data_IF_517140556976
#
_entry.id   IF_517140556976
#
_cell.length_a   1.000
_cell.length_b   1.000
_cell.length_c   1.000
_cell.angle_alpha   90.00
_cell.angle_beta   90.00
_cell.angle_gamma   90.00
#
_symmetry.space_group_name_H-M   'P 1'
#
loop_
_entity.id
_entity.type
_entity.pdbx_description
1 polymer ?
#
# COMPACT_ATOMS: atom_id res chain seq x y z
N UNK A 1 -3.46 -2.21 -13.40
CA UNK A 1 -4.73 -1.06 -13.01
C UNK A 1 -4.24 -0.27 -11.44
N UNK A 2 -4.24 0.41 -12.04
CA UNK A 2 -3.50 1.65 -11.07
C UNK A 2 -4.79 2.21 -9.94
N UNK A 3 -4.46 1.77 -8.86
CA UNK A 3 -5.66 1.91 -7.91
C UNK A 3 -5.69 3.30 -7.51
N UNK A 4 -6.42 3.85 -6.86
CA UNK A 4 -7.23 4.75 -6.62
C UNK A 4 -6.30 4.86 -4.84
N UNK A 5 -5.73 5.90 -5.10
CA UNK A 5 -4.58 5.93 -3.84
C UNK A 5 -5.91 7.06 -3.36
N UNK A 6 -6.23 6.70 -2.04
CA UNK A 6 -6.77 7.65 -0.98
C UNK A 6 -5.67 8.12 -0.01
N UNK A 7 -5.62 9.51 -0.56
CA UNK A 7 -5.09 10.51 -0.04
C UNK A 7 -5.37 10.42 1.46
N UNK A 8 -4.54 10.21 2.58
CA UNK A 8 -4.72 10.96 3.64
C UNK A 8 -4.16 12.48 3.55
N UNK A 9 -4.28 13.02 3.95
CA UNK A 9 -3.75 14.64 3.39
C UNK A 9 -2.55 14.66 4.17
N UNK A 10 -1.43 14.02 3.89
CA UNK A 10 0.06 14.18 4.53
C UNK A 10 0.26 15.79 4.37
N UNK A 11 -0.45 16.84 4.70
CA UNK A 11 0.36 18.35 4.58
C UNK A 11 1.64 18.49 5.07
N UNK A 12 2.61 18.11 4.09
CA UNK A 12 3.72 18.57 3.62
C UNK A 12 4.01 20.42 3.19
N UNK A 13 4.08 20.40 4.44
CA UNK A 13 4.51 22.40 3.94
C UNK A 13 5.82 22.56 3.32
N UNK A 14 5.64 22.54 2.16
CA UNK A 14 6.55 22.72 0.97
C UNK A 14 6.58 24.68 0.81
N UNK A 15 7.75 25.24 1.99
CA UNK A 15 8.01 26.48 1.58
C UNK A 15 9.11 26.40 0.40
N UNK A 16 8.59 27.22 -0.58
CA UNK A 16 9.38 27.65 -1.29
C UNK A 16 10.20 28.37 -1.01
N UNK A 17 11.81 28.18 -1.26
CA UNK A 17 12.86 28.92 -0.64
C UNK A 17 13.40 29.86 -2.02
N UNK A 18 12.70 31.25 -2.11
CA UNK A 18 13.74 31.88 -2.82
C UNK A 18 15.21 31.94 -3.12
N UNK A 19 15.76 31.62 -4.15
CA UNK A 19 17.58 31.79 -4.23
C UNK A 19 17.52 33.20 -4.52
N UNK A 20 18.64 33.42 -4.24
CA UNK A 20 18.98 34.72 -3.97
C UNK A 20 19.69 35.16 -5.69
N UNK A 21 19.56 36.34 -6.14
CA UNK A 21 20.33 36.76 -7.14
C UNK A 21 20.76 38.02 -6.85
N UNK A 22 21.88 38.30 -7.47
CA UNK A 22 22.89 39.42 -7.43
C UNK A 22 22.86 40.54 -8.08
N UNK A 23 22.96 41.50 -7.58
CA UNK A 23 23.37 43.20 -8.42
C UNK A 23 23.71 42.96 -10.27
N UNK A 24 22.98 44.26 -10.60
CA UNK A 24 23.11 45.70 -10.67
C UNK A 24 22.37 46.09 -11.96
N UNK A 25 21.89 47.86 -11.45
CA UNK A 25 21.86 48.67 -11.96
C UNK A 25 20.44 48.62 -12.85
N UNK A 26 19.97 50.39 -12.11
CA UNK A 26 19.72 51.57 -12.74
C UNK A 26 17.81 51.70 -13.09
N UNK A 27 17.44 52.72 -12.41
CA UNK A 27 16.72 53.64 -12.65
C UNK A 27 15.26 53.84 -12.52
N UNK A 28 14.44 55.07 -11.91
CA UNK A 28 13.71 55.78 -11.77
C UNK A 28 12.05 55.42 -11.94
N UNK A 29 11.23 55.63 -11.11
CA UNK A 29 9.60 55.71 -11.70
C UNK A 29 8.71 55.78 -10.70
N UNK A 30 8.40 56.86 -9.98
CA UNK A 30 6.74 56.84 -9.10
C UNK A 30 5.77 56.33 -9.88
N UNK A 31 4.80 55.51 -9.63
CA UNK A 31 3.46 56.00 -9.08
C UNK A 31 2.28 55.18 -8.49
N UNK A 32 1.54 55.46 -7.72
CA UNK A 32 0.12 55.73 -6.99
C UNK A 32 -0.50 54.70 -7.55
N UNK A 33 -1.37 54.19 -6.42
CA UNK A 33 -2.59 53.46 -6.18
C UNK A 33 -3.91 52.55 -7.04
N UNK A 34 -4.06 51.85 -7.44
CA UNK A 34 -5.63 51.87 -7.49
C UNK A 34 -5.80 50.48 -7.31
N UNK A 35 -7.09 50.47 -5.79
CA UNK A 35 -7.56 49.06 -5.30
C UNK A 35 -8.96 49.31 -6.76
N UNK A 36 -9.21 47.62 -6.89
CA UNK A 36 -10.39 47.50 -7.48
C UNK A 36 -9.82 46.56 -9.05
N UNK A 37 -9.68 45.87 -9.15
CA UNK A 37 -10.12 45.00 -10.56
C UNK A 37 -9.73 43.58 -10.32
N UNK A 38 -10.80 42.35 -9.80
CA UNK A 38 -10.08 41.49 -9.23
C UNK A 38 -11.50 40.92 -9.50
N UNK A 39 -11.81 40.82 -11.39
CA UNK A 39 -12.26 39.68 -11.84
C UNK A 39 -12.22 39.57 -13.62
N UNK A 40 -11.17 38.52 -14.31
CA UNK A 40 -11.28 37.73 -15.56
C UNK A 40 -9.94 38.43 -16.38
N UNK A 41 -9.12 37.78 -16.37
CA UNK A 41 -8.58 37.25 -17.40
C UNK A 41 -7.39 35.80 -17.59
N UNK A 42 -8.22 35.17 -18.80
CA UNK A 42 -7.98 34.02 -19.19
C UNK A 42 -6.03 34.20 -19.51
N UNK A 43 -5.23 33.09 -19.37
CA UNK A 43 -4.24 32.55 -19.96
C UNK A 43 -4.63 31.22 -20.18
N UNK A 44 -4.98 31.17 -21.26
CA UNK A 44 -4.57 29.44 -22.14
C UNK A 44 -2.92 29.04 -21.90
N UNK A 45 -3.15 28.08 -20.90
CA UNK A 45 -1.11 27.38 -21.13
C UNK A 45 -1.43 26.52 -22.59
N UNK A 46 -0.69 26.80 -23.27
CA UNK A 46 -0.93 25.88 -24.50
C UNK A 46 -0.06 24.83 -24.53
N UNK A 47 -0.65 23.18 -24.03
CA UNK A 47 0.07 21.98 -24.06
C UNK A 47 0.48 21.32 -25.82
N UNK A 48 1.06 22.15 -26.09
CA UNK A 48 1.50 21.03 -27.13
C UNK A 48 2.91 21.93 -27.57
N UNK A 49 3.88 21.43 -27.02
CA UNK A 49 5.41 21.41 -27.32
C UNK A 49 6.48 21.24 -25.97
N UNK A 50 6.28 19.16 -25.83
CA UNK A 50 7.27 18.92 -25.14
C UNK A 50 7.08 17.45 -25.21
N UNK A 51 6.34 16.50 -26.18
CA UNK A 51 6.63 15.29 -26.69
C UNK A 51 6.63 14.44 -27.96
N UNK A 52 7.92 13.99 -28.09
CA UNK A 52 8.21 12.84 -28.76
C UNK A 52 9.46 12.21 -28.11
N UNK A 53 8.95 11.19 -27.10
CA UNK A 53 9.90 10.04 -27.04
C UNK A 53 9.19 9.08 -25.85
N UNK A 54 8.25 9.58 -24.98
CA UNK A 54 7.39 8.81 -23.98
C UNK A 54 6.37 8.01 -24.51
N UNK A 55 6.01 8.07 -25.48
CA UNK A 55 5.01 7.64 -26.31
C UNK A 55 5.02 5.95 -27.07
N UNK A 56 6.19 5.31 -27.00
CA UNK A 56 6.53 4.51 -27.86
C UNK A 56 6.63 2.64 -26.60
N UNK A 57 6.99 2.91 -25.45
CA UNK A 57 7.31 1.70 -24.86
C UNK A 57 6.68 1.28 -23.46
N UNK A 58 5.88 2.36 -22.52
CA UNK A 58 5.46 2.30 -22.05
C UNK A 58 3.73 2.20 -21.58
N UNK A 59 2.94 1.97 -22.58
CA UNK A 59 1.94 1.19 -22.06
C UNK A 59 0.99 0.41 -23.40
N UNK A 60 -0.13 -0.80 -22.92
CA UNK A 60 -0.28 -1.79 -24.25
C UNK A 60 -1.17 -0.12 -24.68
N UNK A 61 -1.69 -0.83 -25.73
CA UNK A 61 -2.77 0.11 -26.52
C UNK A 61 -3.82 -0.20 -25.70
N UNK A 62 -4.41 1.09 -25.13
CA UNK A 62 -5.92 0.83 -24.47
C UNK A 62 -6.80 1.71 -24.94
N UNK A 63 -7.75 2.15 -26.03
CA UNK A 63 -8.42 2.68 -26.62
C UNK A 63 -9.92 3.32 -25.39
N UNK A 64 -9.17 2.36 -24.32
CA UNK A 64 -10.30 3.00 -23.12
C UNK A 64 -10.04 4.61 -22.43
N UNK A 65 -8.26 4.28 -22.91
CA UNK A 65 -8.22 6.00 -21.36
C UNK A 65 -8.40 7.34 -22.58
N UNK A 66 -8.69 7.27 -24.21
CA UNK A 66 -9.24 8.39 -25.02
C UNK A 66 -10.69 8.33 -24.73
N UNK A 67 -11.38 7.53 -24.82
CA UNK A 67 -12.71 7.32 -24.69
C UNK A 67 -12.89 7.94 -23.23
N UNK A 68 -12.44 7.81 -22.02
CA UNK A 68 -12.25 8.26 -20.58
C UNK A 68 -12.25 9.69 -20.52
N UNK A 69 -11.00 10.05 -21.27
CA UNK A 69 -10.45 11.29 -21.43
C UNK A 69 -11.49 12.47 -22.15
N UNK A 70 -12.29 11.77 -23.19
CA UNK A 70 -13.57 12.49 -23.81
C UNK A 70 -15.05 12.32 -23.04
N UNK A 71 -14.86 11.53 -21.59
CA UNK A 71 -16.21 11.48 -21.17
C UNK A 71 -16.04 12.64 -19.82
N UNK A 72 -14.86 12.65 -19.06
CA UNK A 72 -14.17 13.49 -18.47
C UNK A 72 -14.62 15.33 -18.93
N UNK A 73 -13.86 14.94 -20.55
CA UNK A 73 -13.90 16.80 -21.21
C UNK A 73 -15.50 16.84 -21.12
N UNK A 74 -16.40 15.74 -21.45
CA UNK A 74 -18.01 16.24 -21.96
C UNK A 74 -18.62 16.60 -21.07
N UNK A 75 -18.08 15.95 -19.41
CA UNK A 75 -18.78 15.91 -18.41
C UNK A 75 -18.10 17.33 -17.56
N UNK A 76 -16.88 17.66 -17.89
CA UNK A 76 -16.32 19.21 -17.38
C UNK A 76 -17.20 20.33 -18.33
N UNK A 77 -17.77 20.09 -19.53
CA UNK A 77 -18.38 20.86 -20.20
C UNK A 77 -19.87 21.21 -19.74
N UNK A 78 -20.28 20.08 -19.36
CA UNK A 78 -21.85 19.96 -18.87
C UNK A 78 -21.95 20.96 -17.93
N UNK A 79 -20.75 20.99 -16.41
CA UNK A 79 -20.57 21.26 -15.18
C UNK A 79 -20.79 22.37 -16.06
N UNK A 80 -19.81 23.31 -16.23
CA UNK A 80 -19.37 24.66 -16.77
C UNK A 80 -20.75 25.14 -17.46
N UNK A 81 -21.69 24.54 -18.47
CA UNK A 81 -22.59 25.08 -18.90
C UNK A 81 -24.28 24.96 -17.73
N UNK A 82 -23.83 24.18 -16.74
CA UNK A 82 -24.90 24.16 -15.49
C UNK A 82 -24.58 25.73 -14.39
N UNK A 83 -24.06 26.40 -14.62
CA UNK A 83 -23.40 27.27 -13.69
C UNK A 83 -23.60 28.73 -14.48
N UNK A 84 -25.31 29.32 -14.95
CA UNK A 84 -25.47 30.49 -15.19
C UNK A 84 -26.74 30.91 -14.32
N UNK A 85 -27.47 32.11 -13.57
CA UNK A 85 -28.57 31.72 -12.76
C UNK A 85 -29.81 32.49 -13.99
N UNK A 86 -30.84 31.75 -13.94
CA UNK A 86 -31.69 32.63 -14.74
C UNK A 86 -33.34 31.86 -13.85
N UNK A 87 -33.96 33.06 -13.45
CA UNK A 87 -35.18 32.69 -12.57
C UNK A 87 -36.42 32.08 -12.98
N UNK A 88 -36.78 30.84 -12.68
CA UNK A 88 -38.46 31.42 -12.19
C UNK A 88 -39.42 29.96 -11.55
N UNK A 89 -40.35 30.30 -10.96
CA UNK A 89 -41.06 29.27 -9.68
C UNK A 89 -41.22 27.69 -10.35
N UNK A 90 -41.35 27.46 -9.51
CA UNK A 90 -43.17 26.23 -8.86
C UNK A 90 -42.60 25.82 -7.41
N UNK A 91 -43.81 26.00 -6.51
CA UNK A 91 -43.92 25.35 -5.44
C UNK A 91 -43.67 23.56 -5.47
N UNK A 92 -43.16 23.06 -4.21
CA UNK A 92 -43.25 21.91 -3.96
C UNK A 92 -42.57 21.34 -2.67
N UNK A 93 -42.62 21.66 -1.34
CA UNK A 93 -41.65 21.28 -0.01
C UNK A 93 -42.39 20.27 -0.07
N UNK A 94 -41.86 19.15 -0.50
CA UNK A 94 -42.38 17.68 0.50
C UNK A 94 -40.91 17.45 1.81
N UNK A 95 -41.42 18.00 2.73
CA UNK A 95 -40.86 17.32 3.74
C UNK A 95 -40.60 15.99 4.17
N UNK A 96 -39.35 15.84 4.05
CA UNK A 96 -38.94 14.08 3.77
C UNK A 96 -38.52 14.13 5.53
N UNK A 97 -39.91 13.56 6.51
CA UNK A 97 -38.87 13.43 7.93
C UNK A 97 -38.25 12.36 7.64
N UNK A 98 -36.93 12.41 8.00
CA UNK A 98 -36.26 11.47 8.05
C UNK A 98 -36.13 10.66 9.43
N UNK A 99 -36.67 9.32 9.05
CA UNK A 99 -36.98 8.72 10.41
C UNK A 99 -36.13 8.45 11.29
N UNK A 100 -36.54 8.07 12.65
CA UNK A 100 -35.36 8.29 13.87
C UNK A 100 -34.39 6.89 13.47
N UNK A 101 -34.79 5.59 12.83
CA UNK A 101 -33.86 4.88 12.34
C UNK A 101 -32.87 4.75 11.64
N UNK A 102 -33.19 6.06 10.19
CA UNK A 102 -32.21 6.60 9.67
C UNK A 102 -31.28 7.61 10.08
N UNK A 103 -31.59 8.32 10.87
CA UNK A 103 -30.55 9.22 11.86
C UNK A 103 -29.72 8.12 12.41
N UNK A 104 -30.47 7.12 13.61
CA UNK A 104 -29.59 5.83 14.12
C UNK A 104 -28.61 5.22 13.24
N UNK A 105 -29.36 4.75 12.30
CA UNK A 105 -28.13 4.12 11.16
C UNK A 105 -27.08 4.72 10.43
N UNK A 106 -27.50 6.11 10.36
CA UNK A 106 -26.42 7.61 10.06
C UNK A 106 -25.54 7.28 10.67
N UNK A 107 -25.77 7.89 12.08
CA UNK A 107 -24.93 7.57 13.31
C UNK A 107 -24.10 6.58 13.82
N UNK A 108 -24.74 5.44 13.43
CA UNK A 108 -23.64 4.22 13.69
C UNK A 108 -22.56 4.07 12.42
N UNK A 109 -22.99 4.12 11.05
CA UNK A 109 -21.91 4.34 9.70
C UNK A 109 -20.77 5.45 10.50
N UNK A 110 -21.60 6.50 10.67
CA UNK A 110 -20.55 7.80 11.41
C UNK A 110 -19.45 7.14 12.29
N UNK A 111 -19.56 6.65 13.15
CA UNK A 111 -19.41 6.28 14.06
C UNK A 111 -18.21 4.56 13.79
N UNK A 112 -18.89 3.84 12.57
CA UNK A 112 -18.20 2.67 11.94
C UNK A 112 -17.04 2.99 11.39
N UNK A 113 -16.93 4.60 10.69
CA UNK A 113 -16.63 5.06 9.63
C UNK A 113 -14.96 5.44 10.27
N UNK A 114 -15.55 6.18 11.17
CA UNK A 114 -14.75 7.06 12.58
C UNK A 114 -14.10 6.01 13.23
N UNK A 115 -14.33 4.40 13.31
CA UNK A 115 -13.40 3.65 14.65
C UNK A 115 -12.58 3.10 13.71
N UNK A 116 -12.69 3.22 12.26
CA UNK A 116 -11.57 2.63 10.89
C UNK A 116 -10.80 2.94 10.79
N UNK A 117 -10.88 4.68 11.11
CA UNK A 117 -9.77 5.81 10.36
C UNK A 117 -9.43 5.82 11.85
N UNK A 118 -9.40 5.84 12.84
CA UNK A 118 -9.25 5.58 14.45
C UNK A 118 -7.56 4.73 14.57
N UNK A 119 -7.99 3.85 13.82
CA UNK A 119 -7.10 2.38 13.53
C UNK A 119 -6.32 2.52 12.63
N UNK A 120 -6.29 2.80 11.67
CA UNK A 120 -4.75 3.46 10.55
C UNK A 120 -3.75 4.16 11.00
N UNK A 121 -4.26 5.07 11.92
CA UNK A 121 -3.61 6.34 12.16
C UNK A 121 -2.74 5.94 13.39
N UNK A 122 -3.68 5.69 14.08
CA UNK A 122 -2.87 4.96 15.28
C UNK A 122 -2.04 3.83 15.36
N UNK A 123 -2.50 3.02 14.54
CA UNK A 123 -1.78 1.58 14.15
C UNK A 123 0.00 2.14 13.24
N UNK A 124 -0.46 3.25 12.31
CA UNK A 124 0.98 3.82 11.60
C UNK A 124 1.71 4.26 13.11
N UNK A 125 1.27 5.18 13.53
CA UNK A 125 2.08 6.01 14.61
C UNK A 125 2.83 4.89 15.53
N UNK A 126 2.18 3.68 16.00
CA UNK A 126 2.43 2.90 17.21
C UNK A 126 3.63 1.83 16.53
N UNK A 127 3.65 1.49 15.31
CA UNK A 127 4.37 1.04 14.44
C UNK A 127 5.66 1.70 14.04
N UNK A 128 5.53 3.24 13.84
CA UNK A 128 6.80 3.97 13.54
C UNK A 128 7.46 4.13 14.57
N UNK A 129 6.84 4.56 16.10
CA UNK A 129 7.32 4.53 17.41
C UNK A 129 8.29 3.10 17.38
N UNK A 130 7.67 1.85 17.44
CA UNK A 130 8.17 0.74 17.93
C UNK A 130 9.51 0.26 16.95
N UNK A 131 9.34 0.84 15.65
CA UNK A 131 10.18 0.57 14.68
C UNK A 131 11.79 1.04 14.89
N UNK A 132 11.48 2.37 15.00
CA UNK A 132 12.59 3.27 15.95
C UNK A 132 13.69 3.10 16.48
N UNK A 133 12.38 2.02 18.25
CA UNK A 133 12.68 1.62 18.97
C UNK A 133 14.12 0.68 19.24
N UNK A 134 13.57 -0.31 17.86
CA UNK A 134 14.61 -1.01 17.44
C UNK A 134 15.76 -0.83 16.34
N UNK A 135 15.58 0.42 16.45
CA UNK A 135 16.85 1.03 15.42
C UNK A 135 16.19 0.34 13.73
N UNK A 136 15.20 0.45 13.15
CA UNK A 136 14.68 0.68 12.02
C UNK A 136 14.34 2.58 11.74
N UNK A 137 15.44 2.58 10.67
CA UNK A 137 15.24 3.97 9.86
C UNK A 137 14.01 4.43 9.55
N UNK A 138 13.42 5.04 10.48
CA UNK A 138 12.11 5.80 10.13
C UNK A 138 12.08 6.62 10.65
N UNK A 139 11.09 7.53 9.95
CA UNK A 139 10.11 8.83 10.65
C UNK A 139 10.44 9.09 12.29
N UNK A 140 10.89 10.38 12.91
CA UNK A 140 10.00 10.52 14.47
C UNK A 140 8.71 10.98 14.03
N UNK A 141 7.95 10.67 14.85
CA UNK A 141 6.77 11.23 15.57
C UNK A 141 6.80 11.98 16.26
N UNK A 142 6.41 13.52 16.00
CA UNK A 142 6.17 14.41 16.81
C UNK A 142 4.64 14.78 17.31
N UNK A 143 3.34 14.47 16.68
CA UNK A 143 2.72 14.42 17.12
C UNK A 143 1.57 13.84 16.35
N UNK A 144 -0.31 13.52 16.87
CA UNK A 144 -0.88 12.82 15.88
C UNK A 144 -1.95 12.58 16.60
N UNK A 145 -3.33 13.14 15.72
CA UNK A 145 -4.43 12.57 16.29
C UNK A 145 -5.09 11.82 14.96
N UNK A 146 -5.96 10.66 16.08
CA UNK A 146 -6.99 9.63 15.15
C UNK A 146 -7.85 10.18 15.11
N UNK A 147 -8.37 11.23 15.65
CA UNK A 147 -9.63 11.50 15.32
C UNK A 147 -9.73 12.44 15.14
N UNK A 148 -10.91 13.20 14.44
CA UNK A 148 -11.23 14.20 13.59
C UNK A 148 -12.14 15.23 15.20
N UNK A 149 -11.88 15.12 16.12
CA UNK A 149 -11.98 16.20 17.70
C UNK A 149 -10.83 16.43 18.14
N UNK A 150 -10.75 17.68 17.19
CA UNK A 150 -9.32 18.19 17.19
C UNK A 150 -8.87 19.77 16.29
N UNK A 151 -8.32 20.86 16.48
CA UNK A 151 -8.67 22.17 16.10
C UNK A 151 -8.24 22.11 14.74
N UNK A 152 -7.58 20.90 13.67
CA UNK A 152 -7.88 20.84 12.43
C UNK A 152 -8.98 20.29 11.52
N UNK A 153 -10.15 19.50 12.83
CA UNK A 153 -11.04 18.92 12.35
C UNK A 153 -10.88 17.25 11.64
N UNK A 154 -9.44 17.57 11.90
CA UNK A 154 -8.93 15.92 10.58
C UNK A 154 -8.07 15.11 11.66
N UNK A 155 -8.05 13.87 10.95
CA UNK A 155 -6.76 12.95 11.29
C UNK A 155 -5.91 13.20 10.80
N UNK A 156 -4.62 13.10 11.09
CA UNK A 156 -3.17 14.06 10.86
C UNK A 156 -2.01 13.28 12.03
N UNK A 157 -0.71 13.03 11.03
CA UNK A 157 0.52 12.76 11.97
C UNK A 157 1.50 13.76 11.41
N UNK A 158 2.02 14.46 12.62
CA UNK A 158 3.48 15.09 12.29
C UNK A 158 4.37 14.39 12.87
N UNK A 159 5.43 14.55 11.83
CA UNK A 159 6.63 13.67 12.48
C UNK A 159 8.36 14.23 10.82
N UNK A 160 8.72 13.61 11.08
CA UNK A 160 10.10 13.72 10.66
C UNK A 160 10.23 14.32 9.59
N UNK A 161 10.75 15.24 8.44
CA UNK A 161 11.10 15.26 7.03
C UNK A 161 12.06 14.04 6.78
N UNK A 162 11.51 13.23 5.57
CA UNK A 162 12.52 12.33 5.86
C UNK A 162 13.79 12.65 4.96
N UNK A 163 14.96 13.01 5.86
CA UNK A 163 16.31 13.56 4.44
C UNK A 163 17.01 12.59 3.54
N UNK A 164 17.78 13.21 2.73
CA UNK A 164 18.07 12.80 1.74
C UNK A 164 17.33 12.73 0.71
N UNK A 165 17.16 11.86 -0.88
CA UNK A 165 16.66 11.62 -1.91
C UNK A 165 15.78 10.55 -1.66
N UNK A 166 14.40 10.46 -2.64
CA UNK A 166 13.49 9.17 -2.92
C UNK A 166 14.52 8.02 -3.76
N UNK A 167 14.39 7.22 -3.49
CA UNK A 167 15.11 6.19 -4.10
C UNK A 167 14.99 5.88 -5.84
N UNK A 168 13.40 6.20 -5.95
CA UNK A 168 12.81 6.29 -7.09
C UNK A 168 13.27 7.37 -8.25
N UNK A 169 14.08 8.63 -7.76
CA UNK A 169 14.79 9.50 -8.57
C UNK A 169 16.14 9.36 -8.86
N UNK A 170 16.48 8.57 -8.15
CA UNK A 170 17.79 8.14 -8.99
C UNK A 170 18.12 6.84 -9.30
N UNK A 171 16.35 5.36 -9.36
CA UNK A 171 16.61 4.55 -9.50
C UNK A 171 17.40 3.93 -10.72
N UNK A 172 17.60 4.99 -11.72
CA UNK A 172 18.03 4.28 -12.88
C UNK A 172 19.58 4.78 -13.21
N UNK A 173 19.69 5.61 -12.58
CA UNK A 173 21.09 6.10 -12.22
C UNK A 173 22.15 5.57 -11.54
N UNK A 174 21.38 4.60 -10.69
CA UNK A 174 22.15 3.74 -9.51
C UNK A 174 23.08 2.61 -9.93
N UNK A 175 24.85 3.01 -9.52
CA UNK A 175 25.74 2.12 -10.20
C UNK A 175 25.57 0.49 -9.47
N UNK A 176 26.12 -0.20 -9.52
CA UNK A 176 26.00 -1.90 -9.22
C UNK A 176 26.69 -1.96 -8.07
N UNK A 177 27.77 -0.71 -7.53
CA UNK A 177 27.85 -0.70 -6.31
C UNK A 177 27.15 -0.17 -5.32
N UNK A 178 26.15 0.64 -5.91
CA UNK A 178 25.13 1.54 -4.77
C UNK A 178 23.80 0.62 -5.18
N UNK A 179 23.12 -0.28 -5.97
CA UNK A 179 22.38 -1.04 -6.45
C UNK A 179 22.71 -2.17 -4.87
N UNK A 180 23.87 -2.79 -4.81
CA UNK A 180 24.31 -3.51 -4.13
C UNK A 180 24.39 -2.84 -1.96
N UNK A 181 25.13 -1.71 -2.10
CA UNK A 181 24.65 -0.83 -1.02
C UNK A 181 23.43 -0.83 -0.47
N UNK A 182 22.18 -0.70 -0.97
CA UNK A 182 20.86 -0.61 -1.27
C UNK A 182 19.96 -2.04 -1.00
N UNK A 183 20.67 -2.91 -1.49
CA UNK A 183 20.12 -4.30 -0.93
C UNK A 183 20.72 -4.68 0.35
N UNK A 184 22.08 -4.56 0.49
CA UNK A 184 22.53 -5.14 2.11
C UNK A 184 21.73 -4.60 3.13
N UNK A 185 21.40 -2.74 2.87
CA UNK A 185 20.48 -2.11 3.62
C UNK A 185 19.64 -2.20 4.25
N UNK A 186 18.35 -2.47 3.06
CA UNK A 186 17.23 -3.44 3.54
C UNK A 186 17.12 -4.40 3.70
N UNK A 187 18.01 -5.93 3.71
CA UNK A 187 18.00 -6.85 3.82
C UNK A 187 18.33 -7.10 5.27
N UNK A 188 18.99 -6.18 5.78
CA UNK A 188 19.77 -5.76 7.51
C UNK A 188 18.48 -5.35 7.87
N UNK A 189 17.45 -4.53 7.33
CA UNK A 189 16.33 -3.97 7.75
C UNK A 189 14.98 -5.10 8.25
N UNK A 190 14.81 -6.11 6.64
CA UNK A 190 14.13 -7.40 7.34
C UNK A 190 14.80 -7.96 8.17
N UNK A 191 16.02 -8.19 8.07
CA UNK A 191 16.57 -8.98 9.02
C UNK A 191 16.18 -8.77 10.75
N UNK A 192 16.00 -7.37 11.05
CA UNK A 192 15.97 -7.50 12.25
C UNK A 192 14.74 -7.39 12.67
N UNK A 193 13.46 -7.04 11.28
CA UNK A 193 11.94 -6.48 11.33
C UNK A 193 11.69 -8.31 11.46
N UNK A 194 11.86 -9.80 10.63
CA UNK A 194 11.89 -10.87 10.76
C UNK A 194 12.19 -11.62 12.08
N UNK A 195 13.17 -10.71 12.86
CA UNK A 195 13.63 -11.51 14.20
C UNK A 195 12.87 -10.90 15.36
N UNK A 196 11.97 -10.13 15.39
CA UNK A 196 11.44 -9.48 16.45
C UNK A 196 10.37 -11.19 16.87
N UNK A 197 10.42 -11.53 17.90
CA UNK A 197 9.44 -12.35 18.66
C UNK A 197 8.12 -11.84 18.79
N UNK A 198 7.41 -11.65 18.26
CA UNK A 198 5.71 -10.79 18.41
C UNK A 198 5.14 -12.21 18.98
N UNK A 199 4.25 -11.66 19.59
CA UNK A 199 3.01 -13.21 20.34
C UNK A 199 2.05 -13.53 19.33
N UNK A 200 1.46 -12.23 18.33
CA UNK A 200 0.13 -12.31 17.82
C UNK A 200 0.16 -11.80 16.61
N UNK A 201 -0.95 -11.99 15.66
CA UNK A 201 -0.93 -11.65 14.19
C UNK A 201 -2.17 -10.62 14.70
N UNK A 202 -2.21 -9.46 13.70
CA UNK A 202 -2.59 -8.14 14.06
C UNK A 202 -2.20 -7.12 13.30
N UNK A 203 -2.40 -5.30 13.91
CA UNK A 203 -1.59 -4.62 13.72
C UNK A 203 -1.09 -3.59 15.23
N UNK A 204 0.17 -3.17 15.00
CA UNK A 204 0.71 -2.73 16.40
C UNK A 204 0.16 -1.78 17.04
N UNK A 205 -0.38 -1.57 18.09
CA UNK A 205 -0.93 -0.05 18.89
C UNK A 205 -0.11 0.34 20.10
N UNK A 206 -0.62 1.23 20.66
CA UNK A 206 0.07 1.38 21.97
C UNK A 206 -1.17 1.34 23.12
N UNK A 207 -0.95 0.73 24.22
CA UNK A 207 -2.42 0.02 24.71
C UNK A 207 -3.04 0.96 25.18
N UNK A 208 -3.15 2.17 25.56
CA UNK A 208 -4.16 3.16 25.90
C UNK A 208 -4.95 3.59 24.44
N UNK A 209 -4.29 2.89 23.19
CA UNK A 209 -5.81 3.79 22.26
C UNK A 209 -6.22 2.32 21.66
N UNK A 210 -6.40 1.36 22.76
CA UNK A 210 -7.33 0.27 22.50
C UNK A 210 -7.90 -0.23 24.02
N UNK A 211 -8.89 -0.75 23.67
CA UNK A 211 -9.78 -1.23 24.40
C UNK A 211 -8.80 -2.66 25.46
N UNK A 212 -8.75 -2.73 26.87
CA UNK A 212 -8.18 -3.88 26.87
C UNK A 212 -8.63 -5.17 26.29
N UNK A 213 -9.92 -5.84 26.20
CA UNK A 213 -10.54 -6.53 25.49
C UNK A 213 -10.05 -7.19 24.33
N UNK A 214 -9.39 -5.78 23.18
CA UNK A 214 -9.01 -6.26 22.15
C UNK A 214 -7.23 -6.39 22.47
N UNK A 215 -7.06 -6.07 23.17
CA UNK A 215 -5.29 -6.23 23.51
C UNK A 215 -4.82 -7.36 23.66
N UNK A 216 -3.55 -8.26 22.42
CA UNK A 216 -2.91 -9.34 22.37
C UNK A 216 -1.43 -9.05 23.35
N UNK A 217 -0.63 -9.76 23.43
CA UNK A 217 0.61 -9.86 24.12
C UNK A 217 1.46 -9.53 22.66
N UNK A 218 2.10 -8.66 23.06
CA UNK A 218 3.38 -7.85 22.12
C UNK A 218 4.12 -9.41 21.90
N UNK A 219 4.95 -9.80 23.12
CA UNK A 219 6.48 -10.56 22.61
C UNK A 219 4.90 -12.17 23.24
N UNK A 220 5.97 -13.20 22.21
CA UNK A 220 5.42 -14.45 22.28
C UNK A 220 5.99 -15.03 24.20
N UNK A 221 5.44 -15.69 24.53
CA UNK A 221 5.57 -16.09 25.94
C UNK A 221 6.82 -16.60 26.34
N UNK A 222 7.72 -16.05 27.53
CA UNK A 222 8.58 -16.67 28.00
C UNK A 222 10.35 -15.84 26.97
N UNK A 223 9.89 -14.61 26.29
CA UNK A 223 10.71 -13.81 25.93
C UNK A 223 10.85 -12.59 26.96
N UNK A 224 11.91 -12.26 26.94
CA UNK A 224 12.84 -11.40 27.84
C UNK A 224 12.51 -9.61 27.20
N UNK A 225 11.62 -9.24 27.88
CA UNK A 225 11.90 -7.52 27.21
C UNK A 225 12.22 -6.63 28.19
N UNK A 226 13.69 -6.65 27.98
CA UNK A 226 14.87 -5.36 28.66
C UNK A 226 14.34 -4.29 28.46
N UNK A 227 13.61 -3.42 27.48
CA UNK A 227 12.92 -2.79 27.10
C UNK A 227 11.67 -1.89 27.69
N UNK A 228 11.34 -3.18 28.27
CA UNK A 228 9.62 -2.39 28.58
C UNK A 228 8.56 -2.41 27.62
N UNK A 229 8.89 -2.60 26.17
CA UNK A 229 8.04 -2.90 25.16
C UNK A 229 6.45 -3.06 25.46
N UNK A 230 6.00 -4.04 25.91
CA UNK A 230 5.07 -5.12 26.40
C UNK A 230 4.32 -3.63 27.27
N UNK A 231 5.25 -2.47 27.97
CA UNK A 231 4.13 -1.89 29.13
C UNK A 231 3.47 -0.83 28.16
N UNK A 232 4.17 -0.48 26.90
CA UNK A 232 3.54 0.45 26.00
C UNK A 232 3.22 -0.12 24.92
N UNK A 233 3.46 -0.88 24.25
CA UNK A 233 2.84 -1.70 22.69
C UNK A 233 1.85 -3.06 23.57
N UNK A 234 0.69 -2.84 22.27
CA UNK A 234 0.06 -4.45 22.18
C UNK A 234 -0.09 -4.73 21.03
N UNK A 235 -0.81 -5.76 20.09
CA UNK A 235 -0.89 -6.23 18.91
C UNK A 235 -2.68 -6.17 19.53
N UNK A 236 -3.38 -5.44 18.33
CA UNK A 236 -4.69 -5.30 18.20
C UNK A 236 -5.32 -5.75 16.97
N UNK A 237 -6.17 -5.55 17.09
CA UNK A 237 -7.42 -5.82 15.66
C UNK A 237 -6.73 -5.08 14.39
N UNK A 238 -6.93 -5.82 13.05
CA UNK A 238 -5.74 -5.63 11.86
C UNK A 238 -6.51 -3.90 11.55
N UNK A 239 -5.42 -3.45 11.04
CA UNK A 239 -5.73 -1.71 10.16
C UNK A 239 -5.44 -2.41 8.88
N UNK A 240 -5.98 -3.47 8.68
CA UNK A 240 -5.46 -3.32 6.94
C UNK A 240 -6.59 -2.63 5.78
N UNK A 241 -6.48 -2.33 4.97
CA UNK A 241 -7.33 -2.07 4.11
C UNK A 241 -8.25 -2.88 3.59
N UNK A 242 -7.82 -4.08 3.40
CA UNK A 242 -8.82 -5.55 2.95
C UNK A 242 -9.35 -5.60 4.04
N UNK A 243 -9.44 -5.43 5.15
CA UNK A 243 -10.50 -5.57 6.44
C UNK A 243 -11.60 -4.64 6.18
N UNK A 244 -11.45 -3.71 6.00
CA UNK A 244 -12.01 -1.89 6.22
C UNK A 244 -12.71 -1.76 5.06
N UNK A 245 -11.81 -2.05 3.62
CA UNK A 245 -12.48 -1.07 2.51
C UNK A 245 -14.09 -1.21 2.39
N UNK A 246 -14.30 -0.22 1.75
CA UNK A 246 -15.80 -0.53 1.06
C UNK A 246 -17.27 -0.67 2.38
N UNK A 247 -17.77 -1.41 1.83
CA UNK A 247 -18.97 -2.16 2.60
C UNK A 247 -18.46 -3.28 3.87
N UNK A 248 -17.32 -3.57 4.06
CA UNK A 248 -15.99 -4.30 5.32
C UNK A 248 -16.67 -3.68 6.19
N UNK A 249 -16.33 -1.99 6.55
CA UNK A 249 -16.13 -1.32 7.49
C UNK A 249 -17.78 -1.46 8.17
N UNK A 250 -18.70 -1.83 7.33
CA UNK A 250 -19.93 -2.22 8.12
C UNK A 250 -20.44 -2.79 8.80
N UNK A 251 -19.59 -4.07 8.72
CA UNK A 251 -19.97 -5.72 8.88
C UNK A 251 -18.83 -5.76 10.41
N UNK A 252 -19.34 -6.73 10.98
CA UNK A 252 -19.37 -7.07 12.38
C UNK A 252 -18.56 -8.51 11.77
N UNK A 253 -17.10 -8.50 11.94
CA UNK A 253 -16.72 -9.38 11.27
C UNK A 253 -15.49 -9.66 12.30
N UNK A 254 -14.48 -11.42 12.47
CA UNK A 254 -13.49 -10.86 13.62
C UNK A 254 -12.33 -10.29 12.25
N UNK A 255 -11.65 -9.21 13.60
CA UNK A 255 -10.39 -8.50 13.01
C UNK A 255 -9.19 -8.52 14.35
N UNK A 256 -9.28 -9.93 14.63
CA UNK A 256 -8.32 -10.32 15.72
C UNK A 256 -8.35 -9.12 17.41
N UNK A 257 -6.85 -9.35 17.60
CA UNK A 257 -5.98 -10.28 17.13
C UNK A 257 -6.12 -11.62 17.76
N UNK A 258 -5.32 -12.41 16.77
CA UNK A 258 -4.88 -13.83 16.54
C UNK A 258 -4.10 -14.08 18.07
N UNK A 259 -3.88 -15.25 18.52
CA UNK A 259 -2.65 -16.13 18.90
C UNK A 259 -2.39 -17.22 17.90
N UNK A 260 -3.68 -17.41 16.77
CA UNK A 260 -3.31 -18.69 16.47
C UNK A 260 -3.39 -18.94 14.92
N UNK A 261 -2.34 -18.90 14.19
CA UNK A 261 -2.48 -18.28 12.56
C UNK A 261 -3.15 -18.88 11.84
N UNK A 262 -4.06 -20.13 12.13
CA UNK A 262 -5.05 -20.78 11.28
C UNK A 262 -6.53 -19.81 11.58
N UNK A 263 -6.59 -19.30 12.79
CA UNK A 263 -7.94 -18.50 13.03
C UNK A 263 -7.87 -17.05 12.33
N UNK A 264 -6.59 -16.41 11.70
CA UNK A 264 -5.98 -15.74 10.89
C UNK A 264 -6.33 -15.75 9.75
N UNK A 265 -6.08 -17.08 9.11
CA UNK A 265 -6.51 -17.49 7.93
C UNK A 265 -8.25 -17.99 7.69
N UNK A 266 -8.67 -18.01 8.74
CA UNK A 266 -10.24 -18.41 8.67
C UNK A 266 -10.71 -17.30 8.60
N UNK A 267 -10.42 -16.20 9.18
CA UNK A 267 -11.04 -14.67 9.30
C UNK A 267 -10.86 -14.06 7.79
N UNK A 268 -10.06 -14.24 7.12
CA UNK A 268 -10.18 -13.60 6.03
C UNK A 268 -11.21 -14.11 5.01
N UNK A 269 -11.37 -15.89 4.94
CA UNK A 269 -12.21 -16.45 3.94
C UNK A 269 -13.51 -16.34 4.81
N UNK A 270 -13.70 -15.81 5.78
CA UNK A 270 -15.09 -15.95 6.28
C UNK A 270 -15.21 -14.54 6.23
N UNK A 271 -14.67 -13.37 6.42
CA UNK A 271 -15.08 -12.16 6.12
C UNK A 271 -15.65 -11.88 4.77
N UNK A 272 -14.89 -12.52 3.92
CA UNK A 272 -15.43 -12.47 2.16
C UNK A 272 -16.20 -13.28 1.79
N UNK A 273 -16.55 -14.45 2.70
CA UNK A 273 -17.81 -15.02 2.49
C UNK A 273 -19.28 -14.19 3.51
N UNK A 274 -19.21 -13.83 4.10
CA UNK A 274 -20.09 -13.12 4.75
C UNK A 274 -20.43 -11.75 3.86
N UNK A 275 -19.34 -10.96 3.47
CA UNK A 275 -19.63 -9.93 2.42
C UNK A 275 -20.35 -10.46 1.35
N UNK A 276 -20.01 -11.43 0.76
CA UNK A 276 -20.40 -11.82 -0.65
C UNK A 276 -21.91 -12.50 -0.04
N UNK A 277 -22.31 -12.94 0.81
CA UNK A 277 -23.82 -13.12 0.92
C UNK A 277 -24.04 -11.67 1.32
N UNK A 278 -24.10 -10.85 2.13
CA UNK A 278 -24.94 -9.28 2.13
C UNK A 278 -25.06 -8.36 1.21
N UNK A 279 -23.71 -8.06 0.40
CA UNK A 279 -23.29 -7.42 -0.30
C UNK A 279 -23.37 -8.03 -1.76
N UNK A 280 -23.29 -9.52 -1.96
CA UNK A 280 -22.73 -10.10 -3.50
C UNK A 280 -23.64 -9.78 -4.35
N UNK A 281 -23.35 -8.92 -5.49
CA UNK A 281 -24.50 -8.68 -6.70
C UNK A 281 -24.13 -10.00 -7.62
N UNK A 282 -24.75 -10.35 -9.00
CA UNK A 282 -24.42 -11.11 -10.27
C UNK A 282 -23.44 -9.99 -11.03
N UNK A 283 -22.40 -10.46 -11.11
CA UNK A 283 -21.53 -9.61 -11.92
C UNK A 283 -21.10 -9.99 -13.21
N UNK A 284 -21.20 -9.39 -14.22
CA UNK A 284 -21.07 -9.73 -16.13
C UNK A 284 -19.64 -10.09 -16.26
N UNK A 285 -19.13 -11.07 -17.33
CA UNK A 285 -18.10 -11.02 -17.55
C UNK A 285 -17.55 -10.55 -18.34
N UNK A 286 -16.95 -9.21 -17.89
CA UNK A 286 -16.57 -8.31 -18.32
C UNK A 286 -14.62 -8.81 -18.87
N UNK A 287 -14.41 -8.77 -20.18
CA UNK A 287 -13.17 -8.82 -21.30
C UNK A 287 -12.02 -7.93 -20.44
N UNK A 288 -10.85 -8.24 -20.41
CA UNK A 288 -10.30 -9.68 -21.38
C UNK A 288 -9.82 -11.00 -20.85
N UNK A 289 -9.83 -11.08 -19.73
CA UNK A 289 -9.15 -12.30 -19.21
C UNK A 289 -9.58 -13.47 -18.58
N UNK A 290 -10.91 -13.54 -18.64
CA UNK A 290 -11.49 -14.93 -17.62
C UNK A 290 -12.66 -16.13 -18.26
N UNK A 291 -12.65 -15.19 -19.46
CA UNK A 291 -13.95 -16.11 -20.32
C UNK A 291 -14.21 -15.76 -21.55
N UNK A 292 -13.89 -16.62 -22.68
CA UNK A 292 -14.45 -16.59 -23.84
C UNK A 292 -15.90 -16.28 -24.31
N UNK A 293 -17.01 -16.86 -23.29
CA UNK A 293 -18.74 -16.89 -23.01
C UNK A 293 -18.85 -15.72 -22.54
N UNK A 294 -19.92 -14.88 -23.13
CA UNK A 294 -20.57 -14.34 -22.25
C UNK A 294 -21.31 -14.82 -20.70
N UNK A 295 -21.86 -14.16 -19.63
CA UNK A 295 -22.10 -14.86 -19.03
C UNK A 295 -22.23 -14.22 -17.56
N UNK A 296 -23.44 -14.33 -16.96
CA UNK A 296 -23.63 -13.54 -15.36
C UNK A 296 -22.92 -14.37 -14.44
N UNK A 297 -21.92 -14.22 -13.25
CA UNK A 297 -21.16 -15.05 -12.09
C UNK A 297 -22.51 -14.81 -11.18
N UNK A 298 -23.22 -15.74 -10.81
CA UNK A 298 -23.95 -15.52 -9.46
C UNK A 298 -22.58 -15.03 -7.95
N UNK A 299 -23.11 -14.54 -7.23
CA UNK A 299 -22.57 -14.44 -5.98
C UNK A 299 -22.39 -15.92 -4.97
N UNK A 300 -22.90 -16.59 -5.43
CA UNK A 300 -22.81 -18.04 -4.74
C UNK A 300 -22.37 -19.06 -5.16
N UNK A 301 -21.17 -18.81 -6.73
CA UNK A 301 -19.95 -19.38 -7.20
C UNK A 301 -18.89 -18.91 -6.71
N UNK A 302 -18.99 -17.73 -6.14
CA UNK A 302 -17.66 -17.16 -5.27
C UNK A 302 -17.81 -17.87 -4.05
N UNK A 303 -19.06 -17.78 -3.42
CA UNK A 303 -19.28 -18.28 -1.93
C UNK A 303 -18.51 -19.62 -1.66
N UNK A 304 -18.99 -20.72 -2.51
CA UNK A 304 -18.58 -22.03 -3.16
C UNK A 304 -17.12 -22.17 -2.75
N UNK A 305 -16.43 -21.15 -3.65
CA UNK A 305 -14.80 -21.27 -3.71
C UNK A 305 -14.24 -20.94 -2.38
N UNK A 306 -14.83 -19.73 -1.92
CA UNK A 306 -14.53 -19.22 -0.39
C UNK A 306 -14.56 -20.57 0.78
N UNK A 307 -16.09 -21.16 0.59
CA UNK A 307 -16.28 -22.62 1.53
C UNK A 307 -14.94 -23.75 1.55
N UNK A 308 -14.78 -23.74 0.09
CA UNK A 308 -13.44 -24.63 -0.16
C UNK A 308 -11.96 -24.35 0.49
N UNK A 309 -11.73 -23.16 0.40
CA UNK A 309 -10.83 -22.12 1.04
C UNK A 309 -10.87 -22.51 2.51
N UNK A 310 -11.98 -21.87 3.17
CA UNK A 310 -12.05 -22.62 4.62
C UNK A 310 -12.42 -24.08 4.86
N UNK A 311 -12.05 -25.03 3.78
CA UNK A 311 -12.11 -26.32 4.47
C UNK A 311 -10.49 -26.80 4.67
N UNK A 312 -9.70 -25.81 3.36
CA UNK A 312 -7.95 -25.96 3.50
C UNK A 312 -7.56 -25.20 3.79
N UNK A 313 -8.12 -23.93 4.97
CA UNK A 313 -7.19 -23.26 5.49
C UNK A 313 -6.58 -23.35 7.08
N UNK A 314 -6.92 -24.87 7.55
CA UNK A 314 -6.40 -25.40 8.70
C UNK A 314 -5.46 -25.94 8.03
N UNK A 315 -5.17 -26.54 7.02
CA UNK A 315 -3.72 -27.13 6.94
C UNK A 315 -3.01 -26.37 5.66
N UNK A 316 -2.87 -24.83 5.47
CA UNK A 316 -1.73 -24.20 4.98
C UNK A 316 -0.94 -23.34 5.09
N UNK A 317 -1.20 -23.79 6.91
CA UNK A 317 0.13 -23.13 7.15
C UNK A 317 1.05 -24.97 8.04
N UNK A 318 1.71 -25.29 8.61
CA UNK A 318 2.51 -26.29 9.73
C UNK A 318 2.02 -25.78 10.81
N UNK A 319 1.42 -26.88 11.65
CA UNK A 319 0.82 -27.04 12.81
C UNK A 319 1.82 -27.44 13.81
N UNK A 320 2.96 -27.31 13.79
CA UNK A 320 4.08 -27.54 14.61
C UNK A 320 4.51 -25.72 15.13
N UNK A 321 4.57 -25.84 16.40
CA UNK A 321 4.69 -24.87 17.37
C UNK A 321 6.52 -24.21 17.21
N UNK A 322 7.03 -25.25 16.84
CA UNK A 322 8.63 -24.88 15.97
C UNK A 322 8.92 -24.25 14.78
N UNK A 323 7.92 -24.69 13.67
CA UNK A 323 7.99 -24.44 12.83
C UNK A 323 7.88 -22.78 12.41
N UNK A 324 9.37 -22.58 11.73
CA UNK A 324 9.63 -21.05 11.62
C UNK A 324 8.02 -20.42 10.54
N UNK A 325 7.85 -21.26 9.74
CA UNK A 325 6.89 -21.02 8.86
C UNK A 325 5.36 -20.19 9.51
N UNK A 326 5.03 -19.97 10.53
CA UNK A 326 4.12 -20.20 11.92
C UNK A 326 3.99 -19.03 12.26
N UNK A 327 5.34 -18.40 12.43
CA UNK A 327 5.61 -17.69 13.64
C UNK A 327 5.25 -15.95 13.39
N UNK A 328 4.46 -15.25 14.09
CA UNK A 328 4.25 -13.94 13.42
C UNK A 328 5.47 -13.42 13.15
N UNK A 329 5.51 -12.14 12.26
CA UNK A 329 6.25 -11.72 11.26
C UNK A 329 5.54 -10.51 11.20
N UNK A 330 6.36 -9.51 11.45
CA UNK A 330 6.19 -7.53 10.67
C UNK A 330 6.98 -8.10 9.25
N UNK A 331 6.65 -7.08 8.16
CA UNK A 331 6.77 -6.85 7.15
C UNK A 331 6.09 -5.81 6.69
N UNK A 332 7.43 -4.59 5.86
CA UNK A 332 7.01 -3.36 5.03
C UNK A 332 6.14 -3.87 4.25
N UNK A 333 4.52 -3.02 4.40
CA UNK A 333 3.79 -3.80 3.33
C UNK A 333 3.53 -3.18 1.90
N UNK A 334 4.39 -2.11 2.02
CA UNK A 334 4.29 -1.55 0.36
C UNK A 334 6.11 -1.16 0.04
N UNK A 335 6.91 -1.80 0.04
CA UNK A 335 8.58 -1.69 -0.20
C UNK A 335 8.61 -1.44 -1.50
N UNK A 336 8.55 0.06 -1.92
CA UNK A 336 9.16 0.29 -3.04
C UNK A 336 9.88 1.66 -3.11
N UNK A 337 10.97 1.86 -4.54
CA UNK A 337 12.05 2.60 -4.53
C UNK A 337 11.45 3.96 -3.77
N UNK A 338 10.01 4.10 -4.64
CA UNK A 338 9.57 5.85 -3.69
C UNK A 338 8.98 5.79 -2.44
N UNK A 339 9.29 4.77 -1.84
CA UNK A 339 9.01 4.44 0.13
C UNK A 339 10.84 4.54 0.49
N UNK A 340 11.85 4.39 0.10
CA UNK A 340 12.83 4.62 0.64
C UNK A 340 13.54 5.89 -0.08
N UNK A 341 14.68 6.90 1.17
CA UNK A 341 15.21 7.89 1.11
C UNK A 341 16.72 7.37 1.28
N UNK A 342 17.44 7.96 0.59
CA UNK A 342 19.09 7.51 0.49
C UNK A 342 19.62 8.70 0.44
N UNK A 343 20.74 8.64 1.04
CA UNK A 343 21.67 9.71 1.02
C UNK A 343 22.29 10.13 -0.31
N UNK A 344 21.92 11.13 -1.18
CA UNK A 344 22.84 11.15 -2.47
C UNK A 344 24.36 11.11 -2.68
N UNK A 345 24.97 10.89 -1.06
CA UNK A 345 26.31 11.09 -1.21
C UNK A 345 26.72 9.55 -0.94
N UNK A 346 26.26 8.52 -0.35
CA UNK A 346 26.73 7.24 0.24
C UNK A 346 25.80 6.28 -0.57
N UNK A 347 24.55 6.62 -1.06
CA UNK A 347 23.74 5.66 -1.29
C UNK A 347 23.04 4.85 -0.04
N UNK A 348 23.05 5.11 1.11
CA UNK A 348 22.98 4.59 2.37
C UNK A 348 21.34 5.16 2.60
N UNK A 349 20.70 4.20 3.38
CA UNK A 349 19.28 4.12 3.87
C UNK A 349 19.27 5.25 4.85
N UNK A 350 18.32 6.65 4.38
CA UNK A 350 18.31 7.24 5.42
C UNK A 350 16.81 7.09 6.16
N UNK A 351 16.23 7.07 5.73
CA UNK A 351 14.44 6.58 6.21
C UNK A 351 13.72 5.83 5.48
N UNK A 352 12.79 4.79 5.68
CA UNK A 352 11.91 4.03 5.14
C UNK A 352 10.51 4.88 5.64
N UNK A 353 9.63 4.92 4.61
CA UNK A 353 8.14 5.90 4.89
C UNK A 353 7.14 5.00 4.52
N UNK A 354 6.63 5.06 4.81
CA UNK A 354 5.10 4.36 3.80
C UNK A 354 4.39 3.16 5.05
N UNK A 355 4.37 3.27 6.44
CA UNK A 355 4.06 2.32 7.50
C UNK A 355 2.61 1.64 7.44
N UNK A 356 1.50 2.74 6.74
CA UNK A 356 0.52 2.44 7.00
C UNK A 356 0.00 0.89 6.97
N UNK A 357 -1.11 0.75 7.13
CA UNK A 357 -1.74 -0.91 7.20
C UNK A 357 -0.50 -1.76 7.14
N UNK A 358 0.45 -1.59 8.55
CA UNK A 358 1.34 -2.31 8.58
C UNK A 358 0.24 -3.74 9.20
N UNK A 359 0.72 -5.02 9.38
CA UNK A 359 0.29 -6.06 9.78
C UNK A 359 1.76 -7.14 10.11
N UNK A 360 0.87 -7.59 11.34
CA UNK A 360 1.79 -9.08 11.77
C UNK A 360 1.21 -10.25 11.09
N UNK A 361 1.46 -11.11 10.37
CA UNK A 361 1.61 -12.07 9.50
C UNK A 361 2.09 -13.13 10.08
N UNK A 362 1.73 -14.53 9.31
CA UNK A 362 2.53 -15.68 9.41
C UNK A 362 3.42 -15.74 8.62
N UNK A 363 4.85 -16.01 9.12
CA UNK A 363 6.33 -15.68 8.30
C UNK A 363 5.84 -16.24 7.11
N UNK A 364 5.64 -17.55 6.67
CA UNK A 364 5.28 -17.96 4.85
C UNK A 364 4.62 -16.84 4.02
N UNK A 365 3.87 -15.77 4.69
CA UNK A 365 3.06 -14.97 3.85
C UNK A 365 3.36 -13.61 4.29
N UNK A 366 4.80 -13.60 5.22
CA UNK A 366 5.21 -12.45 5.27
C UNK A 366 6.64 -12.48 3.93
N UNK A 367 6.98 -14.07 3.90
CA UNK A 367 8.46 -14.24 3.09
C UNK A 367 8.40 -13.96 2.06
N UNK A 368 9.36 -13.99 0.89
CA UNK A 368 9.25 -13.56 -0.58
C UNK A 368 9.83 -12.37 -1.29
N UNK A 369 9.99 -12.52 -2.34
CA UNK A 369 10.61 -10.88 -2.83
C UNK A 369 9.40 -9.69 -2.80
N UNK A 370 9.75 -8.75 -2.34
CA UNK A 370 9.30 -7.34 -2.29
C UNK A 370 9.03 -6.89 -3.99
N UNK A 371 8.28 -5.90 -4.19
CA UNK A 371 8.28 -5.48 -5.44
C UNK A 371 9.61 -4.94 -5.88
N UNK A 372 10.63 -4.39 -4.98
CA UNK A 372 11.71 -3.20 -5.53
C UNK A 372 12.86 -4.56 -5.61
N UNK A 373 13.11 -5.94 -5.58
CA UNK A 373 13.53 -6.99 -5.50
C UNK A 373 13.31 -7.83 -6.32
N UNK A 374 11.74 -7.93 -7.52
CA UNK A 374 10.98 -9.01 -7.77
C UNK A 374 11.93 -9.66 -9.28
N UNK A 375 11.89 -10.67 -9.43
CA UNK A 375 12.79 -11.77 -10.59
C UNK A 375 11.93 -10.53 -11.75
N UNK A 376 12.62 -10.23 -12.55
CA UNK A 376 11.69 -9.94 -13.65
C UNK A 376 11.65 -10.91 -14.86
N UNK A 377 12.43 -11.94 -14.74
CA UNK A 377 12.37 -12.85 -15.64
C UNK A 377 11.02 -14.07 -15.69
N UNK A 378 10.55 -14.93 -16.37
CA UNK A 378 9.48 -15.77 -16.43
C UNK A 378 10.14 -17.13 -15.28
N UNK A 379 11.41 -17.67 -15.30
CA UNK A 379 12.20 -18.42 -15.28
C UNK A 379 13.17 -18.04 -13.82
N UNK A 380 13.25 -18.88 -13.32
CA UNK A 380 14.02 -18.54 -11.74
C UNK A 380 15.58 -18.85 -12.13
N UNK A 381 16.63 -17.99 -12.09
CA UNK A 381 17.97 -18.30 -12.44
C UNK A 381 18.14 -19.81 -12.33
N UNK A 382 18.93 -20.81 -12.73
CA UNK A 382 19.07 -22.25 -12.29
C UNK A 382 20.39 -22.19 -11.07
N UNK A 383 20.89 -21.05 -11.35
CA UNK A 383 22.22 -20.95 -10.60
C UNK A 383 22.55 -19.25 -9.65
N UNK A 384 23.68 -19.19 -8.95
CA UNK A 384 23.46 -18.43 -8.01
C UNK A 384 24.95 -17.51 -8.55
N UNK A 385 24.85 -17.47 -10.26
CA UNK A 385 25.75 -16.28 -10.74
C UNK A 385 25.17 -15.20 -10.92
N UNK A 386 26.31 -14.35 -10.82
CA UNK A 386 25.95 -13.37 -11.21
C UNK A 386 25.45 -12.24 -12.42
N UNK A 387 24.39 -11.81 -12.52
CA UNK A 387 23.84 -11.66 -13.66
C UNK A 387 24.86 -10.79 -14.76
N UNK A 388 24.66 -11.58 -16.15
CA UNK A 388 26.11 -10.74 -16.97
C UNK A 388 25.10 -10.07 -18.27
N UNK A 389 25.46 -8.86 -18.89
CA UNK A 389 24.97 -8.60 -20.06
C UNK A 389 25.14 -9.73 -21.46
N UNK A 390 24.30 -9.65 -21.98
CA UNK A 390 24.43 -10.97 -23.49
C UNK A 390 25.51 -10.37 -24.54
N UNK A 391 26.00 -11.58 -24.93
CA UNK A 391 26.40 -11.31 -26.03
C UNK A 391 26.69 -10.29 -27.35
N UNK A 392 27.90 -9.32 -27.48
CA UNK A 392 27.42 -8.20 -28.21
C UNK A 392 26.71 -7.21 -27.91
N UNK A 393 26.38 -6.97 -26.13
CA UNK A 393 25.98 -5.94 -26.09
C UNK A 393 27.07 -4.46 -26.15
N UNK A 394 28.08 -4.25 -26.47
CA UNK A 394 28.59 -3.34 -27.06
C UNK A 394 28.22 -2.51 -28.75
N UNK A 395 27.87 -3.76 -29.52
CA UNK A 395 27.58 -3.10 -30.38
C UNK A 395 25.95 -2.89 -30.77
N UNK A 396 25.20 -3.09 -29.21
CA UNK A 396 23.82 -2.49 -29.29
C UNK A 396 23.81 -0.82 -29.72
N UNK A 397 22.63 -0.69 -30.30
CA UNK A 397 22.31 0.46 -30.82
C UNK A 397 21.78 1.14 -29.13
N UNK A 398 21.67 2.44 -28.78
CA UNK A 398 21.88 3.41 -27.96
C UNK A 398 20.69 2.86 -26.57
N UNK A 399 19.17 2.76 -27.97
CA UNK A 399 17.91 2.53 -27.42
C UNK A 399 17.86 0.92 -26.71
N UNK A 400 18.32 -0.02 -27.67
CA UNK A 400 18.58 -1.26 -27.02
C UNK A 400 19.01 -1.90 -26.00
N UNK A 401 20.52 -0.94 -26.03
CA UNK A 401 21.39 -0.75 -24.83
C UNK A 401 20.46 -0.63 -23.11
N UNK A 402 19.95 0.48 -23.47
CA UNK A 402 19.39 1.01 -22.46
C UNK A 402 18.01 0.41 -21.83
N UNK A 403 17.35 -0.64 -22.82
CA UNK A 403 16.33 -1.63 -22.36
C UNK A 403 17.13 -3.20 -21.84
N UNK A 404 18.32 -3.06 -22.06
CA UNK A 404 18.97 -3.95 -21.38
C UNK A 404 19.70 -3.94 -19.72
N UNK A 405 20.13 -2.48 -20.08
CA UNK A 405 20.43 -2.32 -18.94
C UNK A 405 19.51 -2.24 -17.80
N UNK A 406 18.54 -1.81 -18.25
CA UNK A 406 17.33 -1.66 -17.24
C UNK A 406 16.98 -3.44 -16.63
N UNK A 407 16.90 -4.02 -17.54
CA UNK A 407 16.96 -5.71 -17.43
C UNK A 407 18.31 -6.27 -16.44
N UNK A 408 19.17 -5.79 -16.43
CA UNK A 408 20.59 -6.24 -16.01
C UNK A 408 20.28 -5.50 -14.81
N UNK A 409 20.03 -4.34 -14.16
CA UNK A 409 19.77 -3.53 -13.27
C UNK A 409 18.55 -4.07 -12.54
N UNK A 410 17.20 -4.54 -13.19
CA UNK A 410 16.50 -5.86 -12.04
C UNK A 410 17.03 -6.92 -11.40
N UNK A 411 17.89 -7.40 -12.34
CA UNK A 411 18.20 -8.49 -12.41
C UNK A 411 19.11 -9.05 -11.52
N UNK A 412 19.50 -7.68 -11.17
CA UNK A 412 21.28 -7.50 -10.08
C UNK A 412 20.21 -7.10 -9.09
N UNK A 413 19.15 -6.74 -8.73
CA UNK A 413 18.54 -6.59 -7.25
C UNK A 413 17.74 -7.66 -6.93
N UNK A 414 17.58 -8.10 -8.00
CA UNK A 414 17.02 -9.58 -7.71
C UNK A 414 18.64 -10.57 -6.77
N UNK A 415 19.35 -10.68 -7.84
CA UNK A 415 20.47 -11.22 -7.23
C UNK A 415 20.79 -11.22 -6.08
N UNK A 416 21.21 -9.44 -5.96
CA UNK A 416 21.91 -9.18 -4.55
C UNK A 416 21.08 -9.51 -3.28
N UNK A 417 19.43 -9.05 -3.49
CA UNK A 417 18.41 -9.61 -2.67
C UNK A 417 18.70 -11.01 -1.82
N UNK A 418 18.41 -11.59 -3.21
CA UNK A 418 18.61 -13.31 -2.58
C UNK A 418 19.49 -13.87 -2.13
N UNK A 419 21.08 -13.19 -2.19
CA UNK A 419 22.66 -13.70 -2.09
C UNK A 419 22.52 -13.09 -0.62
N UNK A 420 22.08 -11.99 -0.47
CA UNK A 420 22.57 -11.20 1.24
C UNK A 420 21.41 -11.76 2.15
N UNK A 421 19.67 -12.12 1.70
CA UNK A 421 18.79 -12.50 2.59
C UNK A 421 18.97 -14.17 2.92
N UNK A 422 19.94 -14.69 1.82
CA UNK A 422 20.20 -16.20 2.15
C UNK A 422 21.62 -16.39 3.10
N UNK A 423 22.13 -15.05 3.05
CA UNK A 423 23.52 -14.79 3.71
C UNK A 423 23.23 -14.80 5.82
N UNK A 424 22.03 -13.65 5.39
CA UNK A 424 22.12 -12.89 6.70
C UNK A 424 20.45 -12.95 7.38
N UNK A 425 19.51 -13.38 6.86
CA UNK A 425 18.38 -13.78 6.88
C UNK A 425 17.43 -14.96 6.86
N UNK A 426 18.31 -15.88 8.05
CA UNK A 426 17.68 -17.34 8.14
C UNK A 426 16.06 -17.48 8.44
N UNK A 427 15.70 -16.76 9.09
CA UNK A 427 14.07 -16.82 9.28
C UNK A 427 13.83 -16.71 7.61
N UNK A 428 13.97 -15.93 7.22
CA UNK A 428 13.59 -15.41 5.67
C UNK A 428 13.62 -16.60 4.78
N UNK A 429 15.07 -17.20 4.81
CA UNK A 429 15.35 -18.08 4.34
C UNK A 429 14.98 -19.30 4.23
N UNK A 430 14.42 -20.10 5.30
CA UNK A 430 13.75 -20.83 6.40
C UNK A 430 12.36 -20.87 5.61
N UNK A 431 11.92 -19.72 5.45
CA UNK A 431 10.38 -19.75 4.96
C UNK A 431 10.47 -19.55 3.28
N UNK A 432 11.49 -19.32 2.26
CA UNK A 432 11.37 -19.58 1.30
C UNK A 432 11.86 -20.95 0.96
N UNK A 433 12.53 -21.58 1.51
CA UNK A 433 12.60 -23.29 1.51
C UNK A 433 11.55 -23.69 1.31
N UNK A 434 10.28 -23.20 1.47
CA UNK A 434 9.13 -24.25 1.86
C UNK A 434 8.60 -24.05 -0.03
N UNK A 435 8.19 -25.58 -0.20
CA UNK A 435 7.56 -25.47 -1.68
C UNK A 435 6.54 -25.09 -2.10
N UNK A 436 5.48 -24.70 -1.09
CA UNK A 436 4.47 -24.56 -1.50
C UNK A 436 4.07 -22.97 -0.37
N UNK A 437 5.31 -22.14 -0.34
CA UNK A 437 5.34 -20.87 -0.33
C UNK A 437 4.10 -19.99 -1.09
N UNK A 438 5.03 -19.95 -2.43
CA UNK A 438 3.86 -18.84 -3.32
C UNK A 438 2.67 -19.61 -4.05
N UNK A 439 2.28 -21.34 -3.89
CA UNK A 439 0.83 -21.15 -3.63
C UNK A 439 -0.01 -20.71 -2.57
N UNK A 440 0.57 -21.11 -1.77
CA UNK A 440 -0.34 -20.42 -0.29
C UNK A 440 -0.38 -19.28 -0.39
N UNK A 441 0.48 -18.37 -0.45
CA UNK A 441 0.50 -17.00 -0.74
C UNK A 441 -0.80 -16.15 -1.67
N UNK A 442 -0.70 -16.69 -2.70
CA UNK A 442 -1.84 -16.80 -3.94
C UNK A 442 -3.12 -17.10 -3.38
N UNK A 443 -2.97 -18.12 -2.96
CA UNK A 443 -4.24 -19.40 -2.29
C UNK A 443 -5.02 -17.82 -1.10
N UNK A 444 -4.06 -17.08 -0.27
CA UNK A 444 -4.73 -16.50 1.01
C UNK A 444 -5.06 -15.22 0.39
N UNK A 445 -4.15 -14.10 -0.73
CA UNK A 445 -4.32 -13.19 -1.24
C UNK A 445 -5.53 -12.81 -2.03
N UNK A 446 -6.18 -14.50 -2.45
CA UNK A 446 -7.11 -14.08 -3.71
C UNK A 446 -8.58 -14.65 -3.09
N UNK A 447 -8.30 -15.66 -1.81
CA UNK A 447 -9.48 -15.64 -0.73
C UNK A 447 -9.73 -14.40 0.00
N UNK A 448 -8.63 -13.73 0.04
CA UNK A 448 -8.59 -11.82 0.48
C UNK A 448 -9.44 -11.11 -0.31
N UNK A 449 -9.19 -11.27 -1.58
CA UNK A 449 -10.21 -9.96 -2.30
C UNK A 449 -11.63 -10.12 -2.25
N UNK A 450 -11.84 -8.95 -2.99
CA UNK A 450 -13.82 -8.87 -3.26
C UNK A 450 -13.57 -9.77 -4.35
N UNK A 451 -15.04 -10.42 -4.58
CA UNK A 451 -15.51 -11.26 -5.94
C UNK A 451 -15.72 -9.66 -6.64
N UNK A 452 -14.90 -9.94 -7.72
CA UNK A 452 -14.86 -9.19 -9.04
C UNK A 452 -14.98 -9.50 -10.20
N UNK A 453 -15.92 -10.79 -10.70
CA UNK A 453 -16.41 -11.75 -11.74
C UNK A 453 -15.70 -12.35 -11.68
N UNK A 454 -14.40 -12.61 -11.53
CA UNK A 454 -13.21 -13.09 -11.93
C UNK A 454 -13.19 -14.60 -10.89
N UNK A 455 -13.53 -15.95 -11.25
CA UNK A 455 -13.31 -17.05 -10.21
C UNK A 455 -12.44 -17.70 -10.80
N UNK A 456 -11.41 -17.53 -11.98
CA UNK A 456 -10.63 -18.27 -12.13
C UNK A 456 -8.88 -18.29 -11.43
N UNK A 457 -8.72 -16.80 -10.89
CA UNK A 457 -8.02 -16.56 -10.15
C UNK A 457 -8.03 -17.80 -8.67
N UNK A 458 -9.26 -17.34 -7.95
CA UNK A 458 -9.87 -18.28 -6.91
C UNK A 458 -9.16 -19.75 -7.00
N UNK A 459 -9.99 -20.01 -8.26
CA UNK A 459 -10.19 -21.09 -8.64
C UNK A 459 -8.97 -21.95 -8.84
N UNK A 460 -8.10 -21.17 -9.85
CA UNK A 460 -6.61 -22.16 -9.93
C UNK A 460 -5.96 -21.99 -8.75
N UNK A 461 -5.91 -20.98 -7.51
CA UNK A 461 -5.36 -21.31 -6.25
C UNK A 461 -5.98 -22.23 -5.73
N UNK A 462 -6.62 -23.02 -6.20
CA UNK A 462 -7.44 -23.90 -5.09
C UNK A 462 -7.13 -25.10 -5.58
N UNK A 463 -6.13 -25.26 -6.78
CA UNK A 463 -6.15 -26.13 -7.56
C UNK A 463 -4.75 -26.81 -7.70
#
# INVERSE_FOLDING_TARGET
>A
MVRPIHWIATVTFCEKRRLPDFADQRGNGRYDDLSRSACAENQQINVQSTMPFYKKYMLPRSCGLQRWLSRILGWIQTLVESSSPTRQGDSSTTNRSVSRKDMLNSMLQHSRKQSVNIQVVAGEVATLTFLRSKGVPVPEVYGWSATTDNAIGAEYIVMEFAPGIGLDTKWFDLTKREQRTVAIEIVEVERKLFGIPFGSFGSLYFKKDIPPELQADLYAPGVEDPSGDSDTFCIGPIADDMFWYGKRAEMQVDRGPWRNPHKYLAAIGKRELEWTKRFGKPLEKDFPYNSLLPGVIPPSAYSTLLEKYLAIAPFLLPNDAESHGSAPTLRHPDLTPSNVFISPETSKIRRIIDWQHTVIVPRLLASGHPHLFENPDVELPPTLDAPQPPDGYESLDPETKAQVDELLRRRNLYYFYRVFNGAKNQLHLAACADPLLEPRKHLVDFAGRQGNGNLMTLRGALI
#
